data_IF_166565282815
#
_entry.id   IF_166565282815
#
_cell.length_a   1.000
_cell.length_b   1.000
_cell.length_c   1.000
_cell.angle_alpha   90.00
_cell.angle_beta   90.00
_cell.angle_gamma   90.00
#
_symmetry.space_group_name_H-M   'P 1'
#
loop_
_entity.id
_entity.type
_entity.pdbx_description
1 polymer ?
#
# COMPACT_ATOMS: atom_id res chain seq x y z
N UNK A 1 -23.13 10.29 26.11
CA UNK A 1 -22.85 8.91 25.87
C UNK A 1 -23.71 9.00 24.32
N UNK A 2 -23.08 8.11 23.52
CA UNK A 2 -23.80 7.71 22.14
C UNK A 2 -23.02 6.41 22.30
N UNK A 3 -24.32 5.29 21.40
CA UNK A 3 -24.09 4.07 20.89
C UNK A 3 -25.04 3.51 20.56
N UNK A 4 -24.30 2.45 19.51
CA UNK A 4 -24.64 2.17 18.14
C UNK A 4 -24.17 0.75 17.67
N UNK A 5 -25.24 -0.19 17.36
CA UNK A 5 -24.80 -1.59 17.09
C UNK A 5 -25.47 -0.82 15.42
N UNK A 6 -24.56 -2.26 14.57
CA UNK A 6 -24.55 -2.28 12.71
C UNK A 6 -24.46 -4.07 12.82
N UNK A 7 -25.26 -4.38 11.70
CA UNK A 7 -24.77 -5.38 11.07
C UNK A 7 -24.83 -4.88 9.78
N UNK A 8 -23.83 -5.11 8.39
CA UNK A 8 -23.52 -5.60 7.89
C UNK A 8 -23.26 -6.95 6.21
N UNK A 9 -24.52 -6.70 5.51
CA UNK A 9 -24.14 -8.17 4.70
C UNK A 9 -24.06 -7.71 3.20
N UNK A 10 -23.44 -8.11 2.96
CA UNK A 10 -22.86 -7.75 1.15
C UNK A 10 -22.70 -8.96 0.21
N UNK A 11 -22.88 -8.77 -1.07
CA UNK A 11 -22.78 -10.02 -1.69
C UNK A 11 -22.69 -9.11 -3.04
N UNK A 12 -21.49 -9.28 -3.84
CA UNK A 12 -20.51 -8.81 -4.83
C UNK A 12 -20.90 -9.45 -6.00
N UNK A 13 -21.27 -9.67 -7.06
CA UNK A 13 -21.34 -10.26 -8.15
C UNK A 13 -20.34 -9.60 -9.44
N UNK A 14 -19.60 -10.10 -9.33
CA UNK A 14 -19.25 -10.00 -11.55
C UNK A 14 -18.76 -10.60 -12.19
N UNK A 15 -19.59 -10.66 -13.20
CA UNK A 15 -19.53 -11.00 -14.43
C UNK A 15 -19.07 -9.97 -15.32
N UNK A 16 -18.17 -10.57 -16.51
CA UNK A 16 -17.63 -10.36 -17.48
C UNK A 16 -18.04 -11.23 -18.75
N UNK A 17 -17.62 -10.55 -20.14
CA UNK A 17 -18.10 -11.39 -20.93
C UNK A 17 -17.06 -10.44 -22.24
N UNK A 18 -15.98 -11.16 -22.85
CA UNK A 18 -15.32 -10.43 -23.53
C UNK A 18 -15.52 -11.33 -24.72
N UNK A 19 -16.11 -10.85 -26.06
CA UNK A 19 -16.05 -11.25 -27.60
C UNK A 19 -14.98 -9.95 -28.46
N UNK A 20 -14.58 -10.58 -29.24
CA UNK A 20 -13.56 -9.62 -30.52
C UNK A 20 -13.61 -10.86 -31.54
N UNK A 21 -13.66 -10.09 -32.89
CA UNK A 21 -13.68 -10.54 -33.91
C UNK A 21 -13.54 -9.55 -35.01
N UNK A 22 -12.48 -10.15 -35.85
CA UNK A 22 -11.44 -9.69 -37.03
C UNK A 22 -11.90 -10.06 -38.15
N UNK A 23 -11.72 -9.38 -39.59
CA UNK A 23 -11.88 -9.53 -40.94
C UNK A 23 -13.40 -9.92 -41.18
N UNK A 24 -14.28 -8.81 -41.12
CA UNK A 24 -15.49 -8.57 -41.16
C UNK A 24 -16.01 -9.15 -42.89
N UNK A 25 -16.88 -9.97 -43.30
CA UNK A 25 -17.15 -10.57 -44.51
C UNK A 25 -17.93 -9.65 -45.55
N UNK A 26 -18.76 -8.66 -44.66
CA UNK A 26 -19.40 -7.41 -45.76
C UNK A 26 -18.97 -6.16 -45.12
N UNK A 27 -18.67 -5.21 -45.73
CA UNK A 27 -18.28 -3.52 -45.22
C UNK A 27 -19.43 -2.73 -44.55
N UNK A 28 -19.31 -2.35 -43.83
CA UNK A 28 -19.87 -1.84 -43.07
C UNK A 28 -21.28 -2.85 -42.29
N UNK A 29 -20.80 -4.26 -41.93
CA UNK A 29 -21.50 -4.72 -41.28
C UNK A 29 -20.80 -5.36 -39.91
N UNK A 30 -20.73 -5.20 -38.96
CA UNK A 30 -19.95 -4.91 -37.91
C UNK A 30 -20.28 -5.62 -36.65
N UNK A 31 -21.17 -7.13 -37.07
CA UNK A 31 -21.48 -7.92 -36.08
C UNK A 31 -20.92 -9.14 -36.20
N UNK A 32 -20.64 -9.52 -34.66
CA UNK A 32 -19.47 -10.31 -34.37
C UNK A 32 -19.83 -11.90 -35.39
N UNK A 33 -20.93 -12.07 -35.59
CA UNK A 33 -21.50 -13.31 -36.42
C UNK A 33 -20.87 -13.09 -37.73
N UNK A 34 -20.39 -11.35 -38.53
CA UNK A 34 -19.95 -11.63 -39.55
C UNK A 34 -18.36 -11.46 -39.96
N UNK A 35 -17.82 -11.77 -38.54
CA UNK A 35 -16.28 -12.18 -38.24
C UNK A 35 -16.01 -12.99 -39.12
N UNK A 36 -14.44 -13.15 -39.79
CA UNK A 36 -14.43 -14.43 -40.29
C UNK A 36 -12.92 -14.87 -39.93
N UNK A 37 -12.39 -13.69 -38.59
CA UNK A 37 -11.00 -14.42 -38.52
C UNK A 37 -10.78 -13.89 -36.98
N UNK A 38 -10.36 -14.44 -35.71
CA UNK A 38 -10.21 -13.75 -34.72
C UNK A 38 -10.91 -13.44 -33.72
N UNK A 39 -11.29 -15.14 -34.15
CA UNK A 39 -12.94 -14.76 -33.18
C UNK A 39 -12.24 -14.85 -31.39
N UNK A 40 -12.28 -14.39 -31.01
CA UNK A 40 -12.23 -14.59 -29.45
C UNK A 40 -13.44 -14.72 -28.16
N UNK A 41 -13.86 -15.37 -27.72
CA UNK A 41 -14.75 -15.33 -26.57
C UNK A 41 -14.35 -15.65 -25.20
N UNK A 42 -14.02 -15.05 -24.13
CA UNK A 42 -13.91 -15.16 -22.91
C UNK A 42 -14.83 -14.88 -22.20
N UNK A 43 -15.00 -15.52 -20.85
CA UNK A 43 -16.12 -14.81 -19.95
C UNK A 43 -15.51 -14.97 -17.98
N UNK A 44 -15.46 -14.38 -17.59
CA UNK A 44 -15.81 -14.54 -15.93
C UNK A 44 -16.40 -14.48 -14.82
N UNK A 45 -16.65 -15.08 -14.08
CA UNK A 45 -17.64 -14.80 -12.95
C UNK A 45 -16.72 -15.29 -11.40
N UNK A 46 -17.01 -14.01 -11.02
CA UNK A 46 -16.67 -14.22 -8.94
C UNK A 46 -18.23 -14.02 -8.54
N UNK A 47 -18.36 -14.26 -7.41
CA UNK A 47 -19.01 -13.56 -6.24
C UNK A 47 -18.19 -13.86 -4.70
N UNK A 48 -18.34 -12.92 -4.02
CA UNK A 48 -17.52 -12.04 -3.03
C UNK A 48 -19.14 -12.11 -2.25
N UNK A 49 -18.78 -12.94 -0.61
CA UNK A 49 -19.92 -12.40 0.11
C UNK A 49 -19.30 -12.07 1.60
N UNK A 50 -19.42 -11.40 2.17
CA UNK A 50 -18.87 -10.59 3.38
C UNK A 50 -19.97 -9.82 4.46
N UNK A 51 -19.73 -10.38 5.29
CA UNK A 51 -20.66 -10.17 6.81
C UNK A 51 -19.85 -9.25 7.59
N UNK A 52 -20.59 -8.14 8.63
CA UNK A 52 -19.67 -7.37 9.65
C UNK A 52 -20.49 -7.00 10.83
N UNK A 53 -20.38 -7.55 11.65
CA UNK A 53 -21.16 -6.92 12.97
C UNK A 53 -20.18 -5.81 13.85
N UNK A 54 -20.85 -4.68 14.00
CA UNK A 54 -20.06 -3.68 14.47
C UNK A 54 -20.88 -2.95 15.80
N UNK A 55 -19.70 -2.60 16.62
CA UNK A 55 -20.34 -1.99 17.85
C UNK A 55 -19.66 -0.51 18.37
N UNK A 56 -20.41 0.99 18.47
CA UNK A 56 -19.79 2.06 18.52
C UNK A 56 -20.27 2.54 19.81
N UNK A 57 -19.09 3.08 20.14
CA UNK A 57 -19.52 3.61 21.68
C UNK A 57 -18.73 5.00 21.72
N UNK A 58 -19.17 6.06 22.04
CA UNK A 58 -18.66 7.27 22.34
C UNK A 58 -19.29 7.88 23.22
N UNK A 59 -18.13 8.27 24.23
CA UNK A 59 -18.30 9.36 25.28
C UNK A 59 -17.99 11.32 25.07
N UNK A 60 -18.55 12.09 25.28
CA UNK A 60 -18.41 13.22 25.49
C UNK A 60 -18.21 13.73 26.90
N UNK A 61 -17.38 14.48 27.67
CA UNK A 61 -17.94 14.85 29.19
C UNK A 61 -17.16 16.07 28.57
N UNK A 62 -18.00 16.73 29.41
CA UNK A 62 -17.98 18.50 29.61
C UNK A 62 -17.14 19.26 28.50
N UNK A 63 -17.63 18.89 27.06
CA UNK A 63 -16.80 19.13 25.91
C UNK A 63 -14.97 19.24 26.09
N UNK A 64 -14.53 18.52 26.90
CA UNK A 64 -13.30 18.23 27.43
C UNK A 64 -12.64 16.83 26.96
N UNK A 65 -13.34 16.04 27.44
CA UNK A 65 -12.49 14.85 27.22
C UNK A 65 -13.87 13.81 26.16
N UNK A 66 -13.38 13.34 24.98
CA UNK A 66 -13.88 12.70 24.31
C UNK A 66 -13.13 11.04 23.69
N UNK A 67 -13.70 10.27 23.93
CA UNK A 67 -13.38 9.06 23.53
C UNK A 67 -14.69 8.73 22.61
N UNK A 68 -13.57 7.95 21.42
CA UNK A 68 -14.58 7.22 20.94
C UNK A 68 -14.16 6.01 20.41
N UNK A 69 -15.17 4.54 20.40
CA UNK A 69 -14.54 3.06 20.54
C UNK A 69 -15.30 2.53 19.79
N UNK A 70 -14.28 1.35 18.59
CA UNK A 70 -14.97 0.60 17.66
C UNK A 70 -14.81 -0.31 17.63
N UNK A 71 -15.50 -1.37 17.59
CA UNK A 71 -14.88 -2.99 17.62
C UNK A 71 -15.88 -3.62 16.53
N UNK A 72 -15.32 -4.40 15.75
CA UNK A 72 -15.97 -4.89 14.26
C UNK A 72 -15.40 -6.08 14.04
N UNK A 73 -16.32 -7.09 14.24
CA UNK A 73 -15.97 -8.53 13.33
C UNK A 73 -16.30 -8.84 12.00
N UNK A 74 -15.75 -9.18 10.99
CA UNK A 74 -15.53 -9.43 10.15
C UNK A 74 -15.61 -10.82 9.36
N UNK A 75 -16.36 -11.19 8.20
CA UNK A 75 -16.12 -12.62 8.30
C UNK A 75 -15.97 -11.94 6.36
N UNK A 76 -15.29 -13.30 5.01
CA UNK A 76 -15.15 -13.26 3.86
C UNK A 76 -15.06 -14.40 3.23
N UNK A 77 -16.00 -14.71 2.02
CA UNK A 77 -15.55 -15.48 1.30
C UNK A 77 -14.30 -16.02 0.74
N UNK A 78 -13.60 -14.66 0.81
CA UNK A 78 -12.32 -14.65 0.18
C UNK A 78 -10.86 -15.35 1.09
N UNK A 79 -11.35 -15.65 2.62
CA UNK A 79 -10.66 -16.38 2.97
C UNK A 79 -10.33 -18.03 3.18
N UNK A 80 -9.81 -18.59 4.00
CA UNK A 80 -9.91 -20.17 4.20
C UNK A 80 -10.94 -20.16 4.85
N UNK A 81 -11.49 -21.12 5.20
CA UNK A 81 -12.22 -21.72 6.47
C UNK A 81 -12.48 -20.95 7.89
N UNK A 82 -10.88 -21.52 8.34
CA UNK A 82 -10.47 -21.23 10.15
C UNK A 82 -9.95 -19.85 9.64
N UNK A 83 -9.67 -19.22 8.79
CA UNK A 83 -9.55 -17.26 8.86
C UNK A 83 -10.72 -16.72 8.19
N UNK A 84 -11.99 -17.16 8.20
CA UNK A 84 -12.64 -16.54 7.30
C UNK A 84 -13.25 -15.36 8.26
N UNK A 85 -13.25 -15.29 9.97
CA UNK A 85 -13.77 -13.88 10.62
C UNK A 85 -12.68 -13.41 11.33
N UNK A 86 -12.54 -12.08 10.96
CA UNK A 86 -11.61 -11.37 12.19
C UNK A 86 -11.82 -10.46 12.83
N UNK A 87 -11.00 -9.33 13.99
CA UNK A 87 -11.54 -8.74 14.72
C UNK A 87 -10.82 -7.65 14.53
N UNK A 88 -11.21 -6.83 14.52
CA UNK A 88 -10.91 -5.35 14.35
C UNK A 88 -11.21 -4.10 15.10
N UNK A 89 -10.40 -3.30 15.65
CA UNK A 89 -11.05 -2.05 17.00
C UNK A 89 -10.51 -0.63 16.35
N UNK A 90 -10.96 0.20 16.87
CA UNK A 90 -10.47 1.61 17.03
C UNK A 90 -10.84 2.48 18.01
N UNK A 91 -10.06 2.33 18.95
CA UNK A 91 -10.01 3.55 20.12
C UNK A 91 -9.17 5.46 19.41
N UNK A 92 -10.36 6.08 19.74
CA UNK A 92 -9.76 7.75 19.39
C UNK A 92 -9.80 8.57 20.56
N UNK A 93 -9.17 9.32 20.97
CA UNK A 93 -9.60 10.56 22.62
C UNK A 93 -8.77 11.50 21.74
N UNK A 94 -9.89 12.59 22.43
CA UNK A 94 -9.41 13.70 22.51
C UNK A 94 -9.50 14.50 23.58
N UNK A 95 -8.14 14.97 24.13
CA UNK A 95 -8.35 16.33 25.28
C UNK A 95 -8.11 17.62 24.80
N UNK A 96 -8.60 18.14 25.16
CA UNK A 96 -9.21 19.80 24.57
C UNK A 96 -8.42 20.69 26.13
N UNK A 97 -6.86 20.57 25.74
CA UNK A 97 -6.09 20.94 26.81
C UNK A 97 -6.80 22.69 27.41
N UNK A 98 -7.30 23.45 26.18
CA UNK A 98 -7.77 24.84 26.20
C UNK A 98 -9.09 24.81 26.79
N UNK A 99 -9.33 24.57 27.61
CA UNK A 99 -11.01 23.82 28.38
C UNK A 99 -10.66 23.51 29.92
N UNK A 100 -9.22 23.88 29.86
CA UNK A 100 -8.87 23.13 31.33
C UNK A 100 -8.95 24.39 32.28
N UNK A 101 -9.41 24.18 33.99
CA UNK A 101 -8.63 25.64 34.40
C UNK A 101 -7.24 26.20 34.27
N UNK A 102 -6.21 25.77 34.18
CA UNK A 102 -4.98 26.09 34.62
C UNK A 102 -4.60 26.71 33.11
N UNK A 103 -5.62 26.53 32.18
CA UNK A 103 -5.05 27.16 30.87
C UNK A 103 -5.55 28.27 30.60
N UNK A 104 -6.28 29.14 31.55
CA UNK A 104 -7.53 30.23 31.56
C UNK A 104 -6.24 31.33 31.47
N UNK A 105 -5.13 31.32 31.86
CA UNK A 105 -4.28 32.72 31.61
C UNK A 105 -3.77 32.39 30.59
N UNK A 106 -3.49 31.70 29.46
CA UNK A 106 -3.29 31.47 27.81
C UNK A 106 -4.18 31.57 26.72
N UNK A 107 -5.37 31.55 27.51
CA UNK A 107 -6.66 31.26 26.60
C UNK A 107 -7.01 32.94 25.72
N UNK A 108 -6.34 33.84 26.35
CA UNK A 108 -6.48 35.16 25.34
C UNK A 108 -5.49 35.20 24.56
N UNK A 109 -4.07 34.49 23.97
CA UNK A 109 -3.67 33.84 23.26
C UNK A 109 -3.20 33.00 22.37
N UNK A 110 -3.60 31.18 23.12
CA UNK A 110 -4.05 30.41 22.42
C UNK A 110 -5.14 29.96 22.99
N UNK A 111 -6.10 30.05 21.87
CA UNK A 111 -7.55 30.06 22.34
C UNK A 111 -8.08 28.54 22.06
N UNK A 112 -7.63 27.68 21.89
CA UNK A 112 -7.56 26.47 21.20
C UNK A 112 -5.99 25.84 21.95
N UNK A 113 -6.06 24.46 22.39
CA UNK A 113 -5.01 23.43 22.14
C UNK A 113 -5.87 22.07 22.36
N UNK A 114 -5.89 20.90 21.85
CA UNK A 114 -6.23 20.05 21.86
C UNK A 114 -5.23 19.01 21.43
N UNK A 115 -4.98 17.90 22.23
CA UNK A 115 -4.12 16.49 22.17
C UNK A 115 -4.94 15.76 21.56
N UNK A 116 -4.87 14.94 20.76
CA UNK A 116 -5.64 13.55 19.98
C UNK A 116 -4.13 12.35 19.87
N UNK A 117 -5.39 11.24 20.21
CA UNK A 117 -4.72 10.13 20.48
C UNK A 117 -6.02 9.01 19.79
N UNK A 118 -4.94 7.93 18.38
CA UNK A 118 -6.02 7.07 17.72
C UNK A 118 -5.18 6.21 17.80
N UNK A 119 -5.79 4.83 17.97
CA UNK A 119 -5.26 3.51 17.81
C UNK A 119 -6.34 2.53 17.10
N UNK A 120 -5.76 1.87 16.04
CA UNK A 120 -7.16 1.64 15.31
C UNK A 120 -5.98 0.14 14.34
N UNK A 121 -6.90 -0.83 14.29
CA UNK A 121 -6.66 -1.63 13.21
C UNK A 121 -7.22 -1.56 12.14
N UNK A 122 -7.16 -2.38 10.99
CA UNK A 122 -8.06 -3.07 9.81
C UNK A 122 -7.00 -4.10 9.08
N UNK A 123 -7.81 -4.69 8.25
CA UNK A 123 -7.30 -5.96 7.58
C UNK A 123 -7.63 -5.78 5.86
N UNK A 124 -7.01 -6.05 5.23
CA UNK A 124 -6.77 -6.15 3.45
C UNK A 124 -7.01 -7.87 3.49
N UNK A 125 -8.17 -8.23 2.16
CA UNK A 125 -8.14 -9.17 1.57
C UNK A 125 -7.40 -10.05 0.41
N UNK A 126 -7.44 -11.38 0.36
CA UNK A 126 -6.75 -11.28 -0.49
C UNK A 126 -7.14 -11.47 -1.97
N UNK A 127 -6.43 -11.49 -3.05
CA UNK A 127 -7.63 -11.68 -4.33
C UNK A 127 -8.49 -12.91 -4.38
N UNK A 128 -9.82 -12.80 -4.78
CA UNK A 128 -10.33 -14.43 -4.98
C UNK A 128 -9.70 -15.71 -4.99
N UNK A 129 -8.36 -15.71 -6.28
CA UNK A 129 -7.82 -16.67 -6.34
C UNK A 129 -6.86 -17.65 -5.69
N UNK A 130 -6.35 -16.44 -4.91
CA UNK A 130 -5.01 -17.14 -3.77
C UNK A 130 -5.27 -17.69 -2.99
N UNK A 131 -6.66 -18.55 -2.86
CA UNK A 131 -7.11 -19.92 -1.78
C UNK A 131 -6.91 -20.84 -3.20
N UNK A 132 -7.09 -21.05 -3.97
CA UNK A 132 -7.36 -21.80 -5.39
C UNK A 132 -5.82 -22.18 -6.30
N UNK A 133 -6.12 -23.57 -6.36
CA UNK A 133 -4.88 -23.91 -7.51
C UNK A 133 -5.33 -22.87 -8.89
N UNK A 134 -4.54 -22.62 -9.57
CA UNK A 134 -5.16 -22.13 -11.33
C UNK A 134 -4.26 -22.41 -12.34
N UNK A 135 -4.42 -22.41 -13.28
CA UNK A 135 -3.75 -22.45 -14.58
C UNK A 135 -4.42 -21.54 -15.85
N UNK A 136 -3.75 -21.94 -16.41
CA UNK A 136 -3.60 -21.12 -17.60
C UNK A 136 -4.05 -21.86 -19.20
N UNK A 137 -4.54 -21.97 -19.51
CA UNK A 137 -5.06 -22.42 -20.71
C UNK A 137 -5.18 -21.94 -22.22
N UNK A 138 -4.14 -21.90 -23.09
CA UNK A 138 -3.70 -21.78 -24.14
C UNK A 138 -3.96 -22.18 -25.19
N UNK A 139 -4.12 -22.19 -26.38
CA UNK A 139 -3.91 -22.72 -27.40
C UNK A 139 -4.66 -24.63 -27.05
N UNK A 140 -5.74 -24.47 -26.15
CA UNK A 140 -6.29 -25.60 -25.88
C UNK A 140 -4.72 -26.64 -24.96
N UNK A 141 -3.88 -25.90 -24.52
CA UNK A 141 -3.19 -26.59 -23.64
C UNK A 141 -3.04 -25.92 -22.40
N UNK A 142 -2.86 -26.89 -21.02
CA UNK A 142 -3.18 -26.54 -19.63
C UNK A 142 -1.80 -26.07 -19.17
N UNK A 143 -1.59 -25.51 -18.45
CA UNK A 143 -0.59 -25.57 -17.48
C UNK A 143 -0.51 -24.71 -16.35
N UNK A 144 -0.37 -25.19 -15.36
CA UNK A 144 -0.23 -24.70 -13.69
C UNK A 144 0.37 -23.41 -13.75
N UNK A 145 -0.11 -22.61 -13.14
CA UNK A 145 0.13 -20.96 -12.90
C UNK A 145 0.33 -20.97 -11.19
N UNK A 146 -0.55 -20.69 -10.41
CA UNK A 146 -0.60 -20.44 -9.21
C UNK A 146 -0.90 -21.78 -8.21
N UNK A 147 0.14 -22.19 -7.57
CA UNK A 147 -0.13 -22.79 -5.96
C UNK A 147 -1.04 -22.21 -4.85
N UNK A 148 -2.38 -22.86 -4.81
CA UNK A 148 -3.14 -22.05 -3.91
C UNK A 148 -2.64 -22.28 -2.56
N UNK A 149 -3.19 -21.33 -1.48
CA UNK A 149 -2.57 -21.11 -0.28
C UNK A 149 -4.27 -20.79 0.90
N UNK A 150 -4.68 -22.05 1.46
CA UNK A 150 -5.87 -22.00 2.11
C UNK A 150 -5.31 -21.36 3.36
N UNK A 151 -3.91 -21.83 3.84
CA UNK A 151 -3.59 -20.96 5.08
C UNK A 151 -3.45 -19.31 5.02
N UNK A 152 -3.85 -19.19 4.01
CA UNK A 152 -3.34 -17.76 3.89
C UNK A 152 -3.95 -17.11 5.09
N UNK A 153 -3.14 -15.95 6.02
CA UNK A 153 -4.01 -15.01 6.62
C UNK A 153 -3.98 -13.67 6.30
N UNK A 154 -5.34 -13.27 6.37
CA UNK A 154 -5.12 -11.47 6.41
C UNK A 154 -4.17 -10.61 6.21
N UNK A 155 -3.47 -9.69 5.69
CA UNK A 155 -3.04 -8.43 5.91
C UNK A 155 -3.74 -8.22 7.21
N UNK A 156 -2.91 -7.62 8.03
CA UNK A 156 -3.15 -6.78 9.05
C UNK A 156 -2.84 -5.53 9.58
N UNK A 157 -3.35 -4.17 9.79
CA UNK A 157 -2.51 -2.98 9.74
C UNK A 157 -3.24 -2.73 10.88
N UNK A 158 -1.90 -2.46 11.92
CA UNK A 158 -2.25 -1.53 13.16
C UNK A 158 -1.71 0.07 12.89
N UNK A 159 -2.73 0.97 13.13
CA UNK A 159 -2.11 2.39 12.92
C UNK A 159 -2.16 2.91 14.31
N UNK A 160 -1.00 3.68 14.70
CA UNK A 160 -1.25 4.21 16.20
C UNK A 160 -1.18 6.13 15.45
N UNK A 161 -2.14 6.96 16.21
CA UNK A 161 -1.87 8.29 15.65
C UNK A 161 -1.48 8.98 16.51
N UNK A 162 -0.93 10.56 16.61
CA UNK A 162 -0.95 11.40 17.96
C UNK A 162 -0.44 12.69 17.75
N UNK A 163 -1.86 13.21 17.76
CA UNK A 163 -1.74 14.72 17.13
C UNK A 163 -1.80 16.05 18.11
N UNK A 164 -1.65 16.93 17.95
CA UNK A 164 -1.92 18.21 18.29
C UNK A 164 -2.14 19.37 17.31
N UNK A 165 -3.48 19.94 17.87
CA UNK A 165 -4.32 21.26 17.24
C UNK A 165 -3.95 22.20 18.66
N UNK A 166 -3.52 23.35 17.83
CA UNK A 166 -3.50 24.72 18.36
C UNK A 166 -4.18 26.12 17.11
N UNK A 167 -4.98 26.89 18.07
CA UNK A 167 -5.02 27.99 17.46
C UNK A 167 -5.16 29.41 18.34
N UNK A 168 -4.28 30.12 17.48
CA UNK A 168 -3.10 31.56 17.92
C UNK A 168 -3.98 32.19 17.73
N UNK A 169 -4.28 33.31 18.74
CA UNK A 169 -4.99 34.88 18.25
C UNK A 169 -6.17 34.65 17.33
N UNK A 170 -6.86 33.64 17.47
CA UNK A 170 -7.98 33.24 16.10
C UNK A 170 -7.30 33.50 14.63
N UNK A 171 -6.28 33.39 14.85
CA UNK A 171 -5.65 34.02 13.06
C UNK A 171 -4.94 32.97 12.69
N UNK A 172 -4.21 32.08 13.54
CA UNK A 172 -3.32 31.29 13.39
C UNK A 172 -3.72 29.75 13.69
N UNK A 173 -3.66 28.82 12.87
CA UNK A 173 -4.32 27.32 13.12
C UNK A 173 -2.75 26.26 12.91
N UNK A 174 -2.59 25.98 13.65
CA UNK A 174 -1.20 24.70 13.56
C UNK A 174 -1.64 23.48 14.39
N UNK A 175 -1.34 22.62 13.25
CA UNK A 175 -1.72 20.48 13.12
C UNK A 175 -0.87 20.20 13.18
N UNK A 176 -0.30 19.28 14.17
CA UNK A 176 0.99 18.63 14.25
C UNK A 176 0.50 16.87 14.12
N UNK A 177 0.84 16.24 13.30
CA UNK A 177 0.38 14.89 13.27
C UNK A 177 1.58 13.68 13.29
N UNK A 178 1.65 12.58 14.06
CA UNK A 178 2.56 11.66 13.65
C UNK A 178 2.08 10.10 13.87
N UNK A 179 1.71 9.66 12.85
CA UNK A 179 1.91 8.14 12.70
C UNK A 179 2.35 7.20 12.83
N UNK A 180 2.35 5.82 12.82
CA UNK A 180 2.82 5.09 12.84
C UNK A 180 1.98 3.91 12.47
N UNK A 181 2.40 3.23 11.06
CA UNK A 181 0.95 2.18 10.79
C UNK A 181 1.87 0.76 10.25
N UNK A 182 1.68 -0.30 10.81
CA UNK A 182 2.41 -1.45 10.81
C UNK A 182 1.74 -2.39 10.39
N UNK A 183 1.75 -2.97 8.99
CA UNK A 183 1.30 -3.98 8.13
C UNK A 183 2.26 -5.32 8.13
N UNK A 184 1.39 -6.14 9.05
CA UNK A 184 1.87 -7.80 9.21
C UNK A 184 1.18 -8.82 8.33
N UNK A 185 1.78 -9.73 8.31
CA UNK A 185 1.04 -10.95 7.09
C UNK A 185 1.05 -10.58 5.93
N UNK A 186 1.75 -9.19 5.26
CA UNK A 186 1.94 -8.54 4.08
C UNK A 186 1.66 -9.85 2.81
N UNK A 187 0.72 -10.02 2.06
CA UNK A 187 0.22 -10.87 1.11
C UNK A 187 1.43 -10.97 -0.23
N UNK A 188 2.36 -11.53 -0.73
CA UNK A 188 2.98 -11.54 -1.56
C UNK A 188 2.80 -12.44 -2.39
N UNK A 189 3.17 -12.46 -3.97
CA UNK A 189 3.00 -13.44 -5.00
C UNK A 189 4.44 -13.83 -5.06
N UNK A 190 4.79 -15.07 -4.82
CA UNK A 190 6.06 -15.63 -4.66
C UNK A 190 6.30 -16.57 -5.50
N UNK A 191 7.47 -16.74 -6.00
CA UNK A 191 8.04 -17.35 -7.34
C UNK A 191 8.38 -18.92 -6.91
N UNK A 192 7.64 -19.68 -7.27
CA UNK A 192 8.19 -21.24 -6.50
C UNK A 192 9.18 -21.67 -7.68
N UNK A 193 9.82 -22.58 -6.98
CA UNK A 193 11.26 -23.51 -7.78
C UNK A 193 10.46 -24.22 -8.18
N UNK A 194 10.92 -24.87 -9.89
CA UNK A 194 10.31 -25.75 -10.76
C UNK A 194 10.31 -27.09 -10.47
N UNK A 195 10.66 -27.37 -9.24
CA UNK A 195 9.97 -28.60 -8.70
C UNK A 195 8.67 -29.08 -7.86
N UNK A 196 7.80 -27.65 -8.09
CA UNK A 196 6.78 -27.69 -7.23
C UNK A 196 5.71 -27.86 -8.50
N UNK A 197 6.05 -28.08 -9.48
CA UNK A 197 5.41 -27.15 -11.37
C UNK A 197 4.18 -26.59 -11.40
N UNK A 198 4.18 -25.47 -10.00
CA UNK A 198 4.12 -24.12 -10.59
C UNK A 198 4.74 -22.86 -10.50
N UNK A 199 4.22 -21.97 -10.99
CA UNK A 199 5.45 -20.71 -11.02
C UNK A 199 5.02 -19.61 -9.94
N UNK A 200 4.27 -19.38 -8.93
CA UNK A 200 4.32 -18.98 -8.12
C UNK A 200 3.37 -19.36 -6.90
N UNK A 201 3.10 -18.88 -5.73
CA UNK A 201 2.60 -19.17 -4.76
C UNK A 201 1.94 -17.89 -4.07
N UNK A 202 0.51 -17.19 -3.78
CA UNK A 202 0.21 -16.15 -2.61
C UNK A 202 0.87 -17.00 -0.96
N UNK A 203 1.71 -16.20 -0.44
CA UNK A 203 2.22 -15.75 1.27
C UNK A 203 2.28 -15.29 1.43
N UNK A 204 1.93 -14.94 3.10
CA UNK A 204 2.45 -13.92 4.62
C UNK A 204 3.62 -14.06 4.05
N UNK A 205 4.25 -12.84 3.56
CA UNK A 205 5.76 -12.67 3.91
C UNK A 205 6.14 -11.48 3.98
N UNK A 206 5.87 -10.96 5.32
CA UNK A 206 6.39 -10.06 5.82
C UNK A 206 5.95 -8.94 6.56
N UNK A 207 6.32 -8.18 7.26
CA UNK A 207 5.86 -6.86 7.94
C UNK A 207 6.27 -5.49 7.57
N UNK A 208 5.23 -4.38 7.13
CA UNK A 208 6.32 -3.21 6.49
C UNK A 208 5.48 -2.07 7.77
N UNK A 209 6.42 -1.56 8.08
CA UNK A 209 6.64 -0.31 9.03
C UNK A 209 6.74 0.58 8.43
N UNK A 210 5.52 2.06 8.47
CA UNK A 210 5.38 3.36 7.40
C UNK A 210 5.33 4.51 9.21
N UNK A 211 5.91 5.24 8.79
CA UNK A 211 6.04 6.54 9.72
C UNK A 211 5.77 7.82 8.88
N UNK A 212 4.97 8.86 9.25
CA UNK A 212 4.55 9.75 9.16
C UNK A 212 4.46 10.87 9.51
N UNK A 213 4.94 11.86 9.08
CA UNK A 213 4.72 13.37 10.28
C UNK A 213 3.86 14.57 9.22
N UNK A 214 3.13 14.69 9.73
CA UNK A 214 2.17 15.83 8.94
C UNK A 214 2.27 17.22 9.76
N UNK A 215 2.27 18.39 9.08
CA UNK A 215 2.34 19.44 9.90
C UNK A 215 1.51 20.26 8.49
N UNK A 216 0.39 21.27 9.12
CA UNK A 216 -0.24 22.07 8.76
C UNK A 216 -0.44 23.30 9.44
N UNK A 217 -0.45 24.11 8.95
CA UNK A 217 -0.40 25.73 9.27
C UNK A 217 -1.20 26.82 8.46
N UNK A 218 -2.14 27.45 9.29
CA UNK A 218 -3.00 27.73 8.16
C UNK A 218 -2.72 29.60 9.11
N UNK A 219 -2.63 30.35 8.12
CA UNK A 219 -2.37 31.79 8.69
C UNK A 219 -3.63 32.79 7.81
N UNK A 220 -3.78 33.37 9.10
CA UNK A 220 -5.00 34.93 8.65
C UNK A 220 -4.46 36.41 8.43
N UNK A 221 -3.63 36.40 7.72
CA UNK A 221 -2.36 37.40 6.94
C UNK A 221 -3.57 38.59 7.40
N UNK A 222 -4.58 38.95 6.94
CA UNK A 222 -5.59 39.85 6.59
C UNK A 222 -6.96 39.75 6.40
N UNK A 223 -7.38 40.66 7.33
CA UNK A 223 -9.24 40.24 7.08
C UNK A 223 -9.82 41.49 7.39
N UNK A 224 -10.15 42.05 6.37
CA UNK A 224 -11.19 43.55 6.57
C UNK A 224 -11.86 44.13 5.92
N UNK A 225 -12.98 44.60 5.44
CA UNK A 225 -14.16 44.54 4.56
C UNK A 225 -14.10 44.56 3.55
N UNK A 226 -13.00 44.62 2.76
CA UNK A 226 -12.46 44.61 1.34
C UNK A 226 -11.68 43.74 0.44
N UNK A 227 -10.98 42.95 1.66
CA UNK A 227 -9.66 41.97 1.26
C UNK A 227 -9.58 40.78 2.12
N UNK A 228 -9.20 39.60 2.53
CA UNK A 228 -9.30 38.46 2.65
C UNK A 228 -7.99 37.98 2.44
N UNK A 229 -7.28 37.73 3.25
CA UNK A 229 -5.89 37.08 2.94
C UNK A 229 -5.64 36.00 3.80
N UNK A 230 -5.51 34.70 3.14
CA UNK A 230 -5.05 33.36 3.96
C UNK A 230 -4.37 32.64 3.60
N UNK A 231 -2.87 32.24 3.94
CA UNK A 231 -2.38 31.50 3.89
C UNK A 231 -2.05 30.07 4.39
N UNK A 232 -1.88 28.95 3.49
CA UNK A 232 -1.96 27.55 3.82
C UNK A 232 -0.06 27.24 3.26
N UNK A 233 -0.01 26.29 4.72
CA UNK A 233 1.10 25.81 4.63
C UNK A 233 1.13 24.76 5.05
N UNK A 234 1.71 23.30 4.21
CA UNK A 234 2.02 21.77 4.86
C UNK A 234 2.80 21.58 4.21
N UNK A 235 3.28 20.72 5.09
CA UNK A 235 4.51 19.63 5.09
C UNK A 235 4.13 18.39 5.56
N UNK A 236 4.62 17.38 4.70
CA UNK A 236 4.59 16.10 5.43
C UNK A 236 5.90 15.12 5.03
N UNK A 237 6.02 14.06 5.84
CA UNK A 237 7.24 13.47 5.54
C UNK A 237 6.46 11.99 5.82
N UNK A 238 6.85 10.84 4.55
CA UNK A 238 6.46 9.60 4.98
C UNK A 238 7.68 8.75 4.86
N UNK A 239 8.00 7.55 5.58
CA UNK A 239 8.98 6.81 4.73
C UNK A 239 8.42 5.29 5.66
N UNK A 240 8.37 4.13 4.47
CA UNK A 240 7.80 3.11 5.12
C UNK A 240 9.50 1.79 4.63
N UNK A 241 9.16 1.10 5.65
CA UNK A 241 10.54 -0.10 5.77
C UNK A 241 9.80 -1.16 6.11
N UNK A 242 10.50 -2.42 5.11
CA UNK A 242 10.60 -3.41 5.04
C UNK A 242 11.17 -4.14 6.40
N UNK A 243 10.11 -4.45 7.62
CA UNK A 243 11.17 -4.06 8.84
C UNK A 243 10.78 -5.73 9.35
N UNK A 244 10.15 -6.71 8.39
CA UNK A 244 10.61 -8.22 8.45
C UNK A 244 9.75 -8.69 7.37
N UNK A 245 10.89 -9.99 6.79
CA UNK A 245 10.98 -10.33 5.55
C UNK A 245 10.97 -12.38 5.78
N UNK A 246 10.39 -12.37 5.68
CA UNK A 246 10.30 -14.11 5.85
C UNK A 246 10.88 -15.03 4.22
N UNK A 247 11.27 -14.27 3.79
CA UNK A 247 12.16 -15.10 1.91
C UNK A 247 13.17 -15.10 1.77
N UNK A 248 14.01 -15.16 1.28
CA UNK A 248 15.17 -14.81 0.56
C UNK A 248 14.78 -13.15 -0.70
N UNK A 249 15.98 -12.59 -0.15
CA UNK A 249 16.01 -11.38 -0.66
C UNK A 249 15.68 -11.70 -2.36
N UNK A 250 15.15 -10.30 -3.15
CA UNK A 250 15.32 -10.79 -4.59
C UNK A 250 14.60 -9.39 -4.54
N UNK A 251 14.81 -8.85 -5.93
CA UNK A 251 14.65 -7.93 -6.92
C UNK A 251 13.08 -8.03 -7.63
N UNK A 252 12.51 -7.22 -7.55
CA UNK A 252 11.27 -6.98 -8.54
C UNK A 252 10.84 -5.84 -9.15
N UNK A 253 9.74 -6.08 -10.00
CA UNK A 253 9.14 -4.68 -11.00
C UNK A 253 8.06 -4.68 -10.62
N UNK A 254 7.22 -2.86 -10.68
CA UNK A 254 5.43 -3.91 -10.40
C UNK A 254 5.05 -3.82 -12.10
N UNK A 255 5.69 -3.63 -13.28
CA UNK A 255 5.65 -4.18 -14.93
C UNK A 255 6.04 -5.39 -14.87
N UNK A 256 5.27 -6.53 -15.42
CA UNK A 256 5.65 -7.21 -16.24
C UNK A 256 6.13 -7.38 -17.62
N UNK A 257 6.72 -6.11 -17.67
CA UNK A 257 6.98 -5.46 -19.25
C UNK A 257 8.86 -6.68 -19.43
N UNK A 258 8.70 -7.10 -21.42
CA UNK A 258 10.07 -7.78 -21.48
C UNK A 258 10.98 -6.64 -21.09
N UNK A 259 11.16 -5.18 -21.10
CA UNK A 259 11.98 -4.05 -20.74
C UNK A 259 12.00 -3.60 -19.88
N UNK A 260 11.24 -4.13 -18.69
CA UNK A 260 11.03 -3.88 -17.19
C UNK A 260 11.96 -4.60 -16.47
N UNK A 261 13.11 -3.81 -15.97
CA UNK A 261 14.23 -4.03 -15.20
C UNK A 261 13.47 -4.33 -14.05
N UNK A 262 13.89 -5.57 -12.81
CA UNK A 262 13.31 -5.44 -11.72
C UNK A 262 14.36 -4.40 -10.83
N UNK A 263 14.53 -3.46 -10.05
CA UNK A 263 14.44 -2.09 -9.71
C UNK A 263 14.01 -1.88 -8.32
N UNK A 264 13.39 -3.03 -7.45
CA UNK A 264 13.36 -2.78 -6.18
C UNK A 264 13.33 -4.15 -5.63
N UNK A 265 14.00 -3.67 -4.42
CA UNK A 265 14.19 -4.80 -3.19
C UNK A 265 13.66 -5.35 -2.17
N UNK A 266 13.07 -6.59 -2.13
CA UNK A 266 12.37 -7.13 -0.98
C UNK A 266 13.53 -7.55 -0.14
N UNK A 267 13.92 -7.43 0.70
CA UNK A 267 14.75 -7.96 2.35
C UNK A 267 14.39 -6.83 3.22
N UNK A 268 14.46 -7.37 4.54
CA UNK A 268 14.54 -6.87 6.02
C UNK A 268 15.67 -5.49 5.79
N UNK A 269 15.31 -4.36 6.29
CA UNK A 269 15.42 -2.91 6.47
C UNK A 269 15.45 -2.35 5.16
N UNK A 270 15.11 -2.49 4.09
CA UNK A 270 14.49 -1.76 3.13
C UNK A 270 13.63 -0.87 3.02
N UNK A 271 13.84 0.62 2.73
CA UNK A 271 13.16 1.22 2.30
C UNK A 271 12.27 1.09 1.04
N UNK A 272 10.69 1.37 1.19
CA UNK A 272 9.93 1.27 -0.22
C UNK A 272 10.19 2.46 -0.71
N UNK A 273 10.83 2.41 -2.11
CA UNK A 273 10.98 3.34 -3.23
C UNK A 273 12.41 3.54 -3.55
N UNK A 274 13.34 2.59 -3.08
CA UNK A 274 14.63 2.58 -2.93
C UNK A 274 14.76 2.18 -4.49
N UNK A 275 15.17 2.52 -5.67
CA UNK A 275 15.80 2.38 -6.25
C UNK A 275 16.69 1.42 -6.65
N UNK A 276 16.88 0.05 -7.22
CA UNK A 276 18.61 -0.67 -7.70
C UNK A 276 18.35 -0.35 -9.31
N UNK A 277 19.98 -0.47 -9.38
CA UNK A 277 19.66 -0.27 -11.29
C UNK A 277 21.73 -0.43 -11.24
N UNK A 278 21.84 -0.65 -12.65
CA UNK A 278 23.42 -0.80 -12.80
C UNK A 278 23.93 0.57 -12.67
N UNK A 279 24.94 0.51 -11.80
CA UNK A 279 25.88 2.16 -12.22
C UNK A 279 27.36 1.67 -12.59
N UNK A 280 27.26 2.97 -13.53
CA UNK A 280 28.73 3.37 -14.27
C UNK A 280 29.97 2.89 -13.24
N UNK A 281 30.79 2.19 -13.13
CA UNK A 281 32.30 2.62 -12.40
C UNK A 281 32.37 3.42 -12.90
N UNK A 282 33.37 4.50 -11.96
CA UNK A 282 34.26 5.90 -12.17
C UNK A 282 35.60 5.59 -11.50
N UNK A 283 35.80 4.68 -10.47
CA UNK A 283 36.99 4.36 -10.08
C UNK A 283 37.41 2.86 -10.00
N UNK A 284 38.64 2.28 -10.42
CA UNK A 284 38.87 1.49 -10.49
C UNK A 284 38.85 0.21 -8.75
N UNK A 285 39.01 0.87 -7.84
CA UNK A 285 38.78 0.50 -7.03
C UNK A 285 37.36 0.09 -6.49
N UNK A 286 36.04 0.34 -7.03
CA UNK A 286 34.73 -0.08 -6.89
C UNK A 286 34.60 -1.28 -7.80
N UNK A 287 35.59 -1.82 -8.95
CA UNK A 287 35.34 -3.00 -9.42
C UNK A 287 35.30 -4.07 -8.06
N UNK A 288 34.34 -5.14 -8.17
CA UNK A 288 34.65 -6.15 -7.82
C UNK A 288 35.66 -7.33 -7.56
N UNK A 289 36.21 -7.26 -6.51
CA UNK A 289 37.07 -8.23 -5.86
C UNK A 289 37.48 -9.82 -7.14
N UNK A 290 36.36 -10.25 -7.28
CA UNK A 290 36.88 -11.46 -7.95
C UNK A 290 37.07 -10.90 -9.76
N UNK A 291 37.23 -9.67 -10.36
CA UNK A 291 37.81 -8.91 -11.47
C UNK A 291 39.11 -8.32 -11.10
N UNK A 292 39.62 -9.00 -12.23
CA UNK A 292 41.70 -8.61 -12.47
C UNK A 292 41.60 -6.63 -12.37
N UNK A 293 41.73 -6.49 -11.78
CA UNK A 293 41.74 -4.66 -12.38
C UNK A 293 42.85 -4.04 -13.19
N UNK A 294 43.61 -4.72 -13.76
CA UNK A 294 44.45 -4.55 -14.84
C UNK A 294 44.22 -4.95 -16.13
N UNK A 295 42.70 -5.49 -16.50
CA UNK A 295 41.76 -5.83 -17.54
C UNK A 295 41.66 -4.46 -17.84
N UNK A 296 40.74 -3.33 -16.73
CA UNK A 296 40.32 -1.98 -17.00
C UNK A 296 40.89 -1.01 -17.30
N UNK A 297 40.63 0.26 -17.52
CA UNK A 297 41.34 1.43 -17.66
C UNK A 297 40.19 2.57 -17.53
N UNK A 298 40.70 3.71 -17.49
CA UNK A 298 39.68 5.23 -17.18
C UNK A 298 39.43 5.85 -18.30
N UNK A 299 38.15 5.06 -19.52
CA UNK A 299 38.20 6.29 -21.01
C UNK A 299 38.51 7.74 -20.26
N UNK A 300 37.96 8.67 -21.72
CA UNK A 300 38.01 9.88 -21.63
C UNK A 300 37.06 10.81 -20.82
N UNK A 301 35.75 9.90 -21.19
CA UNK A 301 34.46 10.14 -20.10
C UNK A 301 34.63 10.32 -18.72
N UNK A 302 35.43 9.45 -17.90
CA UNK A 302 35.94 9.24 -16.91
C UNK A 302 34.70 7.77 -16.24
N UNK A 303 34.98 7.07 -17.10
CA UNK A 303 34.18 5.42 -17.06
C UNK A 303 35.01 4.32 -16.91
N UNK A 304 35.10 3.61 -16.11
CA UNK A 304 35.52 2.45 -15.98
C UNK A 304 35.17 1.44 -17.03
N UNK A 305 36.22 0.86 -17.99
CA UNK A 305 35.73 0.44 -19.60
C UNK A 305 37.04 -0.97 -19.33
N UNK A 306 36.29 -2.07 -19.92
CA UNK A 306 37.07 -3.17 -19.91
C UNK A 306 38.05 -2.84 -21.30
N UNK A 307 39.28 -3.13 -21.25
CA UNK A 307 40.29 -3.04 -22.44
C UNK A 307 40.86 -4.65 -22.46
N UNK A 308 40.89 -5.54 -22.03
CA UNK A 308 41.38 -6.98 -22.21
C UNK A 308 42.62 -6.80 -21.70
N UNK A 309 43.34 -7.93 -21.96
CA UNK A 309 44.72 -8.50 -21.65
C UNK A 309 45.47 -8.00 -22.82
N UNK A 310 45.01 -6.96 -23.59
CA UNK A 310 45.87 -6.29 -24.85
C UNK A 310 45.21 -6.09 -25.87
N UNK A 311 45.08 -5.32 -26.75
CA UNK A 311 44.82 -4.86 -27.68
C UNK A 311 43.51 -4.46 -28.51
N UNK A 312 42.44 -4.84 -28.04
CA UNK A 312 41.38 -4.60 -28.27
C UNK A 312 40.51 -3.79 -27.68
N UNK A 313 40.20 -2.78 -27.78
CA UNK A 313 38.85 -1.42 -27.89
C UNK A 313 38.07 -2.41 -28.21
N UNK A 314 36.80 -2.64 -28.04
CA UNK A 314 35.25 -2.78 -28.56
C UNK A 314 34.39 -1.86 -27.48
#
# INVERSE_FOLDING_TARGET
LRGKLRYLYESDKYDDLYAEGREFAAKGIYSLGAATEGMQVDSYEDQILSEGYFAIGGIDYKDKYILDMLFRKDGSSLFGENERWQNYYRVSSAWRLSEEAFWSSLKGTVNEAKFRFSKGTAGNRPSFAAQYETYNVSGGIISKQNLGNKDLLPEFSTETELGFDFSIMNKYSVQITQATSIIENQILLVPLQGFYGYESQWKNAGTLTSKTLELSLQAVLMSNRDMQWTANVLYDKSTSEITEFDLPPYLWSPEESWWAFPVFMNQTGELLGNLYGHKFIRDLDDLPSHVEKSEFDINDDGYVVWVGSGNNYE
#
